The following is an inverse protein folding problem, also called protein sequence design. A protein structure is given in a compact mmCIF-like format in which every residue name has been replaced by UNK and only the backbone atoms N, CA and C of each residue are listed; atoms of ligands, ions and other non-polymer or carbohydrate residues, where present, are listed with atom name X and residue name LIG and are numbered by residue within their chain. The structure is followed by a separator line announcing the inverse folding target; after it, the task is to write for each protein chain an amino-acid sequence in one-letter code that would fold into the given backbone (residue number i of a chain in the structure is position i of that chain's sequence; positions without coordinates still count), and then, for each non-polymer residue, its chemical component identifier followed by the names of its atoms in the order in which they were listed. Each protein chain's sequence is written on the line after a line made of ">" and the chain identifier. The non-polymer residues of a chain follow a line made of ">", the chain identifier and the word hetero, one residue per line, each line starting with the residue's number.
data_IF_366653686003
#
_entry.id   IF_366653686003
#
_cell.length_a   1.000
_cell.length_b   1.000
_cell.length_c   1.000
_cell.angle_alpha   90.00
_cell.angle_beta   90.00
_cell.angle_gamma   90.00
#
_symmetry.space_group_name_H-M   'P 1'
#
loop_
_entity.id
_entity.type
_entity.pdbx_description
1 polymer ?
#
# COMPACT_ATOMS: atom_id res chain seq x y z
N UNK A 1 -5.58 29.42 18.20
CA UNK A 1 -5.87 28.30 18.84
C UNK A 1 -5.53 27.82 19.90
N UNK A 2 -5.52 27.80 20.94
CA UNK A 2 -4.78 27.23 22.11
C UNK A 2 -4.62 25.64 22.69
N UNK A 3 -3.39 25.48 22.60
CA UNK A 3 -3.17 23.98 23.07
C UNK A 3 -3.75 23.61 24.45
N UNK A 4 -3.93 22.90 24.70
CA UNK A 4 -3.71 22.39 25.85
C UNK A 4 -1.98 22.06 26.48
N UNK A 5 -2.12 21.89 27.76
CA UNK A 5 -0.84 21.30 28.61
C UNK A 5 -0.06 19.85 27.74
N UNK A 6 -1.28 19.46 27.66
CA UNK A 6 -1.13 17.95 27.00
C UNK A 6 -0.74 17.75 25.53
N UNK A 7 -0.87 18.77 24.61
CA UNK A 7 -1.05 18.79 23.40
C UNK A 7 0.75 19.57 23.06
N UNK A 8 1.12 20.70 24.14
CA UNK A 8 2.28 21.33 24.34
C UNK A 8 3.26 20.12 24.77
N UNK A 9 3.54 19.23 25.60
CA UNK A 9 4.08 18.03 26.06
C UNK A 9 4.34 17.03 24.54
N UNK A 10 3.15 16.75 23.84
CA UNK A 10 3.41 15.61 22.71
C UNK A 10 3.69 16.39 21.49
N UNK A 11 3.70 17.65 21.79
CA UNK A 11 4.83 18.16 20.14
C UNK A 11 5.95 18.25 20.78
N UNK A 12 6.05 18.41 22.51
CA UNK A 12 7.52 18.59 22.91
C UNK A 12 8.34 17.26 22.73
N UNK A 13 7.69 16.41 23.06
CA UNK A 13 8.51 14.91 23.15
C UNK A 13 8.47 14.48 21.70
N UNK A 14 7.97 15.05 20.69
CA UNK A 14 7.94 14.53 19.37
C UNK A 14 9.45 15.59 18.80
N UNK A 15 9.92 16.47 19.53
CA UNK A 15 10.49 17.53 18.96
C UNK A 15 10.25 18.54 17.84
N UNK A 16 9.32 18.49 18.06
CA UNK A 16 8.25 19.57 17.19
C UNK A 16 8.23 21.01 17.71
N UNK A 17 8.83 21.96 16.92
CA UNK A 17 8.42 23.39 17.19
C UNK A 17 7.21 23.71 17.37
N UNK A 18 6.76 24.17 17.90
CA UNK A 18 5.37 24.74 17.67
C UNK A 18 4.45 25.93 16.93
N UNK A 19 5.97 26.85 16.37
CA UNK A 19 5.71 27.66 15.37
C UNK A 19 5.09 26.95 13.91
N UNK A 20 5.60 25.81 13.80
CA UNK A 20 5.90 24.82 12.66
C UNK A 20 4.07 24.11 12.88
N UNK A 21 3.75 23.63 14.09
CA UNK A 21 2.49 23.06 14.02
C UNK A 21 1.47 24.28 13.54
N UNK A 22 1.54 25.53 14.36
CA UNK A 22 0.34 26.27 14.30
C UNK A 22 0.53 27.35 12.83
N UNK A 23 1.77 26.89 12.27
CA UNK A 23 1.73 26.74 10.63
C UNK A 23 0.90 26.43 9.56
N UNK A 24 1.09 25.23 10.17
CA UNK A 24 0.36 23.72 9.85
C UNK A 24 -1.06 24.22 9.68
N UNK A 25 -1.50 24.29 10.89
CA UNK A 25 -3.05 24.21 11.15
C UNK A 25 -3.22 25.74 10.49
N UNK A 26 -2.82 26.56 10.05
CA UNK A 26 -3.19 27.33 9.81
C UNK A 26 -2.97 27.44 8.06
N UNK A 27 -2.52 26.62 7.53
CA UNK A 27 -2.45 26.33 6.08
C UNK A 27 -3.54 25.19 5.52
N UNK A 28 -3.65 24.06 6.73
CA UNK A 28 -5.14 23.22 6.35
C UNK A 28 -6.50 24.13 7.03
N UNK A 29 -6.18 25.24 7.32
CA UNK A 29 -7.64 26.44 7.32
C UNK A 29 -7.91 27.15 6.07
N UNK A 30 -6.88 27.39 5.49
CA UNK A 30 -7.05 27.91 4.54
C UNK A 30 -7.05 27.00 2.70
N UNK A 31 -8.07 27.69 1.78
CA UNK A 31 -7.78 27.00 0.57
C UNK A 31 -6.68 26.66 0.00
N UNK A 32 -6.19 25.56 -0.08
CA UNK A 32 -4.88 25.19 -0.78
C UNK A 32 -4.61 26.06 -2.09
N UNK A 33 -3.59 26.80 -2.23
CA UNK A 33 -3.76 27.43 -3.36
C UNK A 33 -3.77 25.94 -5.17
N UNK A 34 -4.70 27.04 -5.80
CA UNK A 34 -4.90 26.10 -7.11
C UNK A 34 -3.94 26.24 -7.98
N UNK A 35 -3.09 24.98 -8.09
CA UNK A 35 -1.77 25.21 -9.06
C UNK A 35 -2.75 25.63 -10.55
N UNK A 36 -1.86 26.95 -11.15
CA UNK A 36 -2.35 26.88 -12.80
C UNK A 36 -1.39 26.48 -13.41
N UNK A 37 -2.54 25.29 -13.95
CA UNK A 37 -1.80 24.63 -15.22
C UNK A 37 -2.15 25.74 -16.10
N UNK A 38 -0.94 25.43 -16.96
CA UNK A 38 -0.54 26.10 -17.96
C UNK A 38 -1.25 24.89 -19.95
N UNK A 39 -0.64 23.71 -19.41
CA UNK A 39 -1.45 22.45 -20.89
C UNK A 39 -1.34 21.24 -19.83
N UNK A 40 -1.46 20.36 -20.71
CA UNK A 40 -1.52 18.57 -20.65
C UNK A 40 0.01 18.43 -21.39
N UNK A 41 0.41 17.43 -20.51
CA UNK A 41 1.71 17.08 -20.57
C UNK A 41 1.12 16.23 -22.16
N UNK A 42 2.15 16.12 -22.62
CA UNK A 42 2.06 15.47 -24.19
C UNK A 42 3.71 14.40 -24.15
N UNK A 43 3.86 13.91 -25.02
CA UNK A 43 5.48 13.22 -25.85
C UNK A 43 5.94 14.38 -25.97
N UNK A 44 7.29 14.24 -25.77
CA UNK A 44 8.22 15.26 -26.37
C UNK A 44 7.87 16.70 -25.38
N UNK A 45 6.65 16.70 -24.95
CA UNK A 45 6.47 18.12 -23.87
C UNK A 45 6.10 17.64 -22.37
N UNK A 46 7.05 17.19 -21.59
CA UNK A 46 6.58 16.79 -20.32
C UNK A 46 6.74 15.42 -20.23
N UNK A 47 6.34 14.59 -21.04
CA UNK A 47 6.59 13.29 -21.01
C UNK A 47 7.82 12.94 -21.77
N UNK A 48 8.36 11.81 -21.51
CA UNK A 48 10.11 11.50 -21.80
C UNK A 48 9.40 10.19 -22.09
N UNK A 49 9.66 9.57 -23.70
CA UNK A 49 9.67 7.94 -23.84
C UNK A 49 10.74 7.47 -24.20
N UNK A 50 11.70 6.73 -23.71
CA UNK A 50 12.89 6.29 -23.89
C UNK A 50 13.26 5.23 -24.41
N UNK A 51 13.89 4.47 -25.76
CA UNK A 51 13.81 3.42 -26.30
C UNK A 51 15.34 2.60 -25.71
N UNK A 52 15.46 1.66 -26.04
CA UNK A 52 16.31 0.64 -25.41
C UNK A 52 17.71 0.83 -25.02
N UNK A 53 18.18 1.63 -25.88
CA UNK A 53 19.38 1.97 -26.43
C UNK A 53 19.38 3.53 -25.22
N UNK A 54 18.83 4.73 -24.92
CA UNK A 54 18.73 5.46 -24.19
C UNK A 54 18.37 5.00 -22.81
N UNK A 55 17.66 4.03 -22.46
CA UNK A 55 17.40 3.27 -21.27
C UNK A 55 18.99 3.09 -20.64
N UNK A 56 19.54 1.97 -21.64
CA UNK A 56 20.66 1.58 -21.22
C UNK A 56 22.25 2.48 -21.21
N UNK A 57 22.22 3.41 -21.66
CA UNK A 57 22.67 4.81 -21.53
C UNK A 57 22.55 5.58 -20.13
N UNK A 58 21.33 5.64 -19.49
CA UNK A 58 20.64 6.20 -18.34
C UNK A 58 21.52 5.49 -17.28
N UNK A 59 21.27 3.64 -17.43
CA UNK A 59 21.62 2.84 -16.32
C UNK A 59 23.40 3.04 -16.19
N UNK A 60 23.90 3.05 -17.42
CA UNK A 60 25.35 2.87 -17.56
C UNK A 60 25.80 4.51 -16.97
N UNK A 61 25.05 5.74 -17.31
CA UNK A 61 25.25 6.84 -16.49
C UNK A 61 25.16 6.31 -15.15
N UNK A 62 24.48 5.73 -14.50
CA UNK A 62 23.79 5.77 -12.86
C UNK A 62 24.70 4.78 -12.58
N UNK A 63 25.14 3.53 -12.99
CA UNK A 63 26.66 2.91 -12.71
C UNK A 63 27.49 3.59 -12.39
N UNK A 64 27.83 4.44 -13.22
CA UNK A 64 28.94 5.27 -13.32
C UNK A 64 29.23 6.55 -12.25
N UNK A 65 27.73 7.26 -11.80
CA UNK A 65 27.56 7.73 -10.38
C UNK A 65 27.83 7.08 -9.34
N UNK A 66 26.94 5.77 -9.04
CA UNK A 66 27.39 4.80 -8.00
C UNK A 66 28.69 4.56 -8.19
N UNK A 67 29.76 4.35 -8.54
CA UNK A 67 31.18 4.00 -8.37
C UNK A 67 31.89 5.34 -8.23
N UNK A 68 31.86 6.55 -8.55
CA UNK A 68 32.81 7.63 -8.95
C UNK A 68 32.53 8.55 -7.22
N UNK A 69 31.25 8.67 -6.81
CA UNK A 69 30.78 9.70 -5.55
C UNK A 69 30.37 8.41 -4.35
N UNK A 70 31.30 9.08 -3.48
CA UNK A 70 31.09 9.06 -1.94
C UNK A 70 29.73 9.29 -2.04
N UNK A 71 28.73 9.40 -2.27
CA UNK A 71 27.42 9.82 -2.24
C UNK A 71 26.14 8.59 -1.41
N UNK A 72 25.71 9.48 -0.75
CA UNK A 72 24.93 8.42 -0.30
C UNK A 72 24.23 8.63 -0.90
N UNK A 73 23.30 7.44 -1.40
CA UNK A 73 21.77 7.50 -1.96
C UNK A 73 21.10 7.13 -0.81
N UNK A 74 19.39 8.05 -0.89
CA UNK A 74 18.45 7.84 -0.16
C UNK A 74 17.46 7.80 -0.80
N UNK A 75 16.78 6.85 -0.67
CA UNK A 75 15.56 6.21 -0.94
C UNK A 75 14.58 6.66 0.06
N UNK A 76 13.45 7.80 -0.36
CA UNK A 76 12.39 8.05 -0.24
C UNK A 76 10.77 7.08 -0.46
N UNK A 77 10.47 6.23 0.45
CA UNK A 77 9.48 5.75 0.31
C UNK A 77 7.98 5.76 0.72
N UNK A 78 7.54 6.59 0.34
CA UNK A 78 5.70 6.67 0.81
C UNK A 78 4.76 5.28 1.03
N UNK A 79 5.58 4.35 2.44
CA UNK A 79 4.79 3.10 2.57
C UNK A 79 4.03 3.37 3.55
N UNK A 80 3.82 3.96 4.16
CA UNK A 80 3.07 4.26 5.69
C UNK A 80 1.78 4.61 5.50
N UNK A 81 0.72 4.58 4.66
CA UNK A 81 -0.80 5.34 4.72
C UNK A 81 -1.65 4.00 5.85
N UNK A 82 -2.17 4.61 6.21
CA UNK A 82 -3.25 4.00 7.04
C UNK A 82 -4.31 3.23 6.04
N UNK A 83 -5.03 2.14 6.10
CA UNK A 83 -5.88 1.16 5.68
C UNK A 83 -6.60 1.59 5.46
N UNK A 84 -7.17 2.77 6.49
CA UNK A 84 -9.04 2.74 6.62
C UNK A 84 -9.78 2.76 5.39
N UNK A 85 -9.05 3.40 4.35
CA UNK A 85 -9.60 4.04 2.93
C UNK A 85 -9.89 2.33 2.11
N UNK A 86 -9.16 1.17 2.28
CA UNK A 86 -9.55 0.47 1.75
C UNK A 86 -10.22 -0.38 2.16
N UNK A 87 -10.57 -0.80 3.04
CA UNK A 87 -11.42 -1.26 4.10
C UNK A 87 -13.27 -0.56 4.39
N UNK A 88 -13.08 0.70 4.23
CA UNK A 88 -14.38 1.25 3.86
C UNK A 88 -15.41 0.45 3.69
N UNK A 89 -15.45 -0.13 2.48
CA UNK A 89 -16.85 -0.56 2.42
C UNK A 89 -17.04 -1.69 3.22
N UNK A 90 -16.02 -2.53 3.51
CA UNK A 90 -15.74 -4.10 4.62
C UNK A 90 -16.68 -3.31 5.59
N UNK A 91 -16.27 -2.33 6.22
CA UNK A 91 -16.74 -1.26 7.49
C UNK A 91 -18.50 -1.12 7.67
N UNK A 92 -18.65 -0.53 6.33
CA UNK A 92 -20.08 -0.48 6.03
C UNK A 92 -20.92 -1.99 6.14
N UNK A 93 -20.33 -2.62 5.63
CA UNK A 93 -20.77 -4.21 5.30
C UNK A 93 -20.85 -4.68 7.07
N UNK A 94 -19.82 -4.33 7.73
CA UNK A 94 -19.85 -4.55 8.95
C UNK A 94 -20.94 -4.24 9.93
N UNK A 95 -21.35 -2.72 10.07
CA UNK A 95 -21.85 -1.90 10.50
C UNK A 95 -23.61 -1.74 9.71
N UNK A 96 -23.24 -2.57 8.62
CA UNK A 96 -24.88 -2.95 8.34
C UNK A 96 -25.87 -4.00 8.48
N UNK A 97 -27.09 -3.97 8.48
CA UNK A 97 -27.76 -5.04 8.77
C UNK A 97 -28.33 -6.45 8.24
N UNK A 98 -27.10 -6.52 6.91
CA UNK A 98 -27.60 -7.27 6.13
C UNK A 98 -26.15 -8.23 6.47
N UNK A 99 -26.43 -9.36 6.67
CA UNK A 99 -26.07 -11.41 7.03
C UNK A 99 -24.94 -11.02 5.72
N UNK A 100 -25.67 -10.56 4.57
CA UNK A 100 -24.88 -11.44 3.36
C UNK A 100 -24.71 -10.68 2.55
N UNK A 101 -23.58 -10.47 1.23
CA UNK A 101 -23.05 -9.23 0.66
C UNK A 101 -24.01 -9.03 -0.73
N UNK A 102 -24.46 -7.74 0.06
CA UNK A 102 -25.42 -6.78 -1.41
C UNK A 102 -24.91 -5.93 -2.10
N UNK A 103 -24.08 -5.65 -2.12
CA UNK A 103 -23.38 -4.46 -3.29
C UNK A 103 -22.20 -5.03 -4.03
N UNK A 104 -22.15 -4.68 -4.84
CA UNK A 104 -21.08 -5.36 -6.26
C UNK A 104 -19.54 -5.41 -5.63
N UNK A 105 -19.34 -4.45 -4.77
CA UNK A 105 -18.22 -4.59 -4.40
C UNK A 105 -17.63 -5.83 -3.13
N UNK A 106 -18.85 -5.46 -2.60
CA UNK A 106 -18.89 -6.45 -1.22
C UNK A 106 -19.14 -8.26 -1.80
N UNK A 107 -19.80 -8.38 -2.95
CA UNK A 107 -20.30 -9.44 -3.88
C UNK A 107 -18.45 -9.88 -4.45
N UNK A 108 -18.07 -8.86 -5.26
CA UNK A 108 -16.96 -9.06 -5.92
C UNK A 108 -15.67 -8.94 -4.93
N UNK A 109 -15.56 -8.56 -3.80
CA UNK A 109 -14.72 -9.32 -2.88
C UNK A 109 -14.62 -10.68 -2.23
N UNK A 110 -15.73 -11.23 -1.96
CA UNK A 110 -15.80 -12.52 -1.42
C UNK A 110 -15.30 -13.38 -2.94
N UNK A 111 -15.87 -12.95 -3.66
CA UNK A 111 -15.68 -13.82 -5.40
C UNK A 111 -14.21 -13.83 -5.52
N UNK A 112 -13.55 -13.29 -5.37
CA UNK A 112 -11.96 -12.77 -5.42
C UNK A 112 -11.04 -13.16 -4.35
N UNK A 113 -11.79 -13.33 -3.24
CA UNK A 113 -10.85 -13.25 -1.82
C UNK A 113 -9.79 -14.54 -2.25
N UNK A 114 -10.40 -15.98 -2.66
CA UNK A 114 -9.11 -17.13 -2.49
C UNK A 114 -7.95 -16.58 -3.53
N UNK A 115 -8.20 -15.17 -4.60
CA UNK A 115 -6.92 -14.90 -5.27
C UNK A 115 -6.51 -14.13 -4.34
N UNK A 116 -6.42 -13.31 -3.44
CA UNK A 116 -5.93 -12.63 -2.20
C UNK A 116 -4.27 -13.06 -1.40
N UNK A 117 -3.38 -12.55 -1.74
CA UNK A 117 -2.41 -13.32 -1.49
C UNK A 117 -2.26 -13.36 0.83
N UNK A 118 -3.36 -12.74 0.91
CA UNK A 118 -3.49 -13.23 2.42
C UNK A 118 -4.27 -14.29 2.30
N UNK A 119 -4.96 -14.63 1.61
CA UNK A 119 -6.41 -15.83 1.72
C UNK A 119 -5.75 -16.95 2.28
N UNK A 120 -4.82 -17.66 2.10
CA UNK A 120 -3.83 -18.88 3.12
C UNK A 120 -3.81 -18.49 4.36
N UNK A 121 -3.41 -17.30 4.84
CA UNK A 121 -3.13 -16.74 6.18
C UNK A 121 -4.53 -16.62 7.00
N UNK A 122 -5.65 -15.97 6.26
CA UNK A 122 -6.77 -15.90 7.01
C UNK A 122 -7.64 -17.11 6.95
N UNK A 123 -7.42 -18.34 6.05
CA UNK A 123 -7.77 -19.20 6.06
C UNK A 123 -7.63 -20.01 7.20
N UNK A 124 -6.51 -20.30 7.41
CA UNK A 124 -5.67 -20.31 8.22
C UNK A 124 -6.06 -20.31 9.90
N UNK A 125 -6.10 -18.73 9.68
CA UNK A 125 -6.73 -17.98 10.89
C UNK A 125 -8.23 -18.79 11.06
N UNK A 126 -9.51 -18.57 10.49
CA UNK A 126 -10.49 -19.01 10.32
C UNK A 126 -10.72 -20.52 11.30
N UNK A 127 -9.66 -21.37 10.64
CA UNK A 127 -9.38 -22.53 11.79
C UNK A 127 -9.14 -23.06 12.34
N UNK A 128 -8.06 -22.02 13.12
CA UNK A 128 -7.69 -21.75 14.45
C UNK A 128 -8.26 -21.18 15.34
N UNK A 129 -9.23 -20.04 14.88
CA UNK A 129 -10.04 -19.36 15.98
C UNK A 129 -11.97 -19.85 16.09
N UNK A 130 -12.13 -19.94 14.49
CA UNK A 130 -13.64 -20.93 14.15
C UNK A 130 -13.70 -22.38 14.15
N UNK A 131 -12.53 -23.19 13.88
CA UNK A 131 -12.63 -24.20 13.74
C UNK A 131 -12.92 -24.80 12.10
N UNK A 132 -13.75 -23.77 11.55
CA UNK A 132 -14.00 -23.70 10.02
C UNK A 132 -13.10 -22.77 9.30
N UNK A 133 -12.92 -23.48 7.83
CA UNK A 133 -12.77 -22.63 6.60
C UNK A 133 -13.44 -21.45 6.64
N UNK A 134 -12.58 -20.18 5.78
CA UNK A 134 -13.41 -20.06 4.92
C UNK A 134 -14.68 -20.16 4.17
N UNK A 135 -14.11 -20.97 2.85
CA UNK A 135 -15.36 -21.63 2.29
C UNK A 135 -16.41 -22.00 2.52
N UNK A 136 -16.61 -22.94 4.01
CA UNK A 136 -17.48 -23.27 5.25
C UNK A 136 -18.02 -21.93 5.45
N UNK A 137 -17.52 -21.13 6.24
CA UNK A 137 -18.16 -19.90 6.63
C UNK A 137 -18.90 -19.02 5.97
N UNK A 138 -18.44 -18.96 4.41
CA UNK A 138 -19.37 -18.49 3.18
C UNK A 138 -20.84 -19.30 3.17
N UNK A 139 -20.30 -20.30 2.79
CA UNK A 139 -21.38 -21.62 2.98
C UNK A 139 -22.44 -21.41 3.78
N UNK A 140 -22.12 -21.17 5.01
CA UNK A 140 -23.08 -20.90 6.55
C UNK A 140 -23.80 -19.20 6.25
N UNK A 141 -22.86 -18.53 5.25
CA UNK A 141 -23.60 -17.22 5.31
C UNK A 141 -23.05 -16.09 6.71
N UNK A 142 -21.80 -17.23 6.78
CA UNK A 142 -20.78 -15.71 8.09
C UNK A 142 -20.08 -14.99 7.70
N UNK A 143 -20.63 -14.24 6.57
CA UNK A 143 -19.32 -13.33 5.96
C UNK A 143 -18.88 -12.06 6.86
N UNK A 144 -19.51 -11.75 7.68
CA UNK A 144 -19.22 -11.03 8.70
C UNK A 144 -18.13 -11.33 9.50
N UNK A 145 -18.07 -12.62 9.77
CA UNK A 145 -16.92 -13.15 10.60
C UNK A 145 -15.55 -13.54 9.94
N UNK A 146 -15.54 -13.78 8.41
CA UNK A 146 -14.45 -13.85 7.71
C UNK A 146 -13.77 -11.78 7.75
N UNK A 147 -14.67 -11.44 7.82
CA UNK A 147 -13.89 -10.17 7.63
C UNK A 147 -13.47 -9.12 8.71
N UNK A 148 -14.25 -10.04 10.27
CA UNK A 148 -13.75 -9.21 11.56
C UNK A 148 -12.36 -9.87 11.57
N UNK A 149 -12.26 -11.20 11.41
CA UNK A 149 -10.85 -11.61 11.25
C UNK A 149 -9.92 -10.98 10.30
N UNK A 150 -10.38 -11.00 9.25
CA UNK A 150 -9.29 -10.20 8.43
C UNK A 150 -8.55 -8.68 9.11
N UNK A 151 -10.11 -7.89 10.15
CA UNK A 151 -9.61 -6.68 10.04
C UNK A 151 -9.20 -6.61 11.54
N UNK A 152 -9.38 -7.63 12.69
CA UNK A 152 -9.84 -6.95 14.02
C UNK A 152 -8.95 -8.14 14.57
N UNK A 153 -8.07 -7.49 15.72
CA UNK A 153 -6.94 -8.16 16.70
C UNK A 153 -7.07 -9.74 16.96
N UNK A 154 -8.51 -9.88 16.36
CA UNK A 154 -8.80 -11.53 16.84
C UNK A 154 -8.22 -12.51 15.57
N UNK A 155 -7.78 -11.67 14.18
CA UNK A 155 -6.83 -12.73 13.30
C UNK A 155 -6.03 -12.16 13.01
N UNK A 156 -5.91 -11.41 11.63
CA UNK A 156 -5.21 -11.09 11.07
C UNK A 156 -4.21 -8.87 11.60
N UNK A 157 -5.94 -8.53 11.66
CA UNK A 157 -5.35 -7.70 12.22
C UNK A 157 -4.88 -5.91 11.42
N UNK A 158 -5.43 -6.46 10.00
CA UNK A 158 -5.51 -5.31 8.86
C UNK A 158 -5.65 -3.88 9.79
N UNK A 159 -7.20 -3.67 10.23
CA UNK A 159 -7.15 -2.73 10.63
C UNK A 159 -5.89 -1.75 11.12
N UNK A 160 -4.88 -2.44 12.28
CA UNK A 160 -4.09 -1.46 12.81
C UNK A 160 -2.71 -1.52 12.35
N UNK A 161 -2.32 -2.48 10.96
CA UNK A 161 -1.60 -2.53 9.93
C UNK A 161 -0.99 -1.06 8.93
N UNK A 162 0.10 -0.90 9.14
CA UNK A 162 0.23 0.01 8.03
C UNK A 162 0.12 -0.33 6.60
N UNK A 163 -0.18 0.23 5.49
CA UNK A 163 -0.42 -0.84 4.17
C UNK A 163 0.41 -1.20 3.69
N UNK A 164 2.16 -0.87 4.01
CA UNK A 164 2.97 -1.64 3.67
C UNK A 164 3.33 -2.82 4.32
N UNK A 165 2.34 -3.40 4.87
CA UNK A 165 2.44 -4.62 5.61
C UNK A 165 1.42 -5.56 5.08
N UNK A 166 0.91 -5.21 4.46
CA UNK A 166 -0.25 -5.65 3.56
C UNK A 166 0.15 -7.04 2.64
N UNK A 167 -0.11 -7.92 2.46
CA UNK A 167 0.23 -9.09 1.75
C UNK A 167 -1.05 -9.03 0.35
N UNK A 168 -1.53 -7.90 -0.28
CA UNK A 168 -2.47 -7.51 -1.40
C UNK A 168 -2.17 -8.45 -2.75
N UNK A 169 -1.13 -8.53 -2.91
CA UNK A 169 -0.56 -9.01 -4.32
C UNK A 169 -1.54 -10.19 -5.00
N UNK A 170 -2.46 -10.46 -5.96
CA UNK A 170 -2.83 -11.54 -6.45
C UNK A 170 -1.76 -12.48 -6.81
N UNK A 171 -2.12 -13.65 -7.27
CA UNK A 171 -1.14 -14.38 -7.61
C UNK A 171 -0.64 -13.77 -9.49
N UNK A 172 -1.53 -13.38 -9.79
CA UNK A 172 -2.27 -12.42 -11.46
C UNK A 172 -0.86 -11.61 -11.12
N UNK A 173 -0.16 -11.33 -10.57
CA UNK A 173 1.52 -10.19 -10.83
C UNK A 173 2.12 -10.23 -12.12
N UNK A 174 2.13 -11.92 -12.25
CA UNK A 174 2.99 -12.23 -13.82
C UNK A 174 2.28 -11.67 -14.96
N UNK A 175 1.02 -10.75 -14.40
CA UNK A 175 0.49 -10.21 -15.84
C UNK A 175 1.09 -9.10 -15.96
N UNK A 176 1.67 -8.40 -15.38
CA UNK A 176 2.74 -7.05 -15.35
C UNK A 176 4.27 -7.58 -15.97
N UNK A 177 4.61 -8.71 -15.79
CA UNK A 177 6.26 -8.72 -15.99
C UNK A 177 5.73 -8.51 -17.71
N UNK A 178 4.83 -9.23 -18.45
CA UNK A 178 4.70 -8.62 -20.31
C UNK A 178 5.37 -7.01 -20.19
N UNK A 179 5.11 -6.33 -19.46
CA UNK A 179 5.37 -4.71 -19.30
C UNK A 179 6.16 -4.04 -18.95
N UNK A 180 7.06 -4.89 -18.21
CA UNK A 180 8.43 -4.58 -17.71
C UNK A 180 9.47 -4.74 -19.14
N UNK A 181 10.58 -3.96 -18.76
CA UNK A 181 11.79 -4.20 -19.09
C UNK A 181 12.55 -5.62 -18.94
N UNK A 182 13.11 -6.32 -20.08
CA UNK A 182 13.45 -7.68 -19.91
C UNK A 182 14.59 -7.89 -19.08
N UNK A 183 15.22 -6.77 -18.32
CA UNK A 183 15.91 -6.70 -17.56
C UNK A 183 15.29 -7.07 -16.09
N UNK A 184 14.19 -5.81 -15.78
CA UNK A 184 13.37 -6.31 -14.83
C UNK A 184 12.39 -7.44 -14.44
N UNK A 185 12.28 -8.22 -15.91
CA UNK A 185 10.95 -9.45 -15.86
C UNK A 185 11.47 -10.42 -15.29
N UNK A 186 13.44 -10.73 -15.57
CA UNK A 186 14.26 -11.56 -14.95
C UNK A 186 13.71 -11.63 -13.71
N UNK A 187 14.01 -10.28 -12.82
CA UNK A 187 13.93 -10.55 -11.60
C UNK A 187 12.63 -10.81 -10.64
N UNK A 188 11.25 -10.37 -11.32
CA UNK A 188 10.47 -10.88 -11.10
C UNK A 188 9.90 -12.38 -11.28
N UNK A 189 10.43 -13.38 -12.28
CA UNK A 189 10.43 -14.46 -12.72
C UNK A 189 10.98 -15.70 -11.33
N UNK A 190 12.12 -14.48 -10.85
CA UNK A 190 12.41 -15.76 -9.26
C UNK A 190 10.82 -15.51 -7.87
N UNK A 191 10.02 -15.33 -7.87
CA UNK A 191 9.60 -14.76 -7.23
C UNK A 191 8.06 -15.58 -6.93
N UNK A 192 8.92 -16.93 -6.20
CA UNK A 192 7.71 -18.04 -5.31
C UNK A 192 6.73 -17.17 -4.20
N UNK A 193 7.59 -15.91 -3.27
CA UNK A 193 7.24 -15.43 -2.49
C UNK A 193 6.30 -14.33 -2.40
N UNK A 194 5.05 -14.54 -1.86
CA UNK A 194 4.24 -13.00 -1.94
C UNK A 194 5.36 -12.82 -1.03
N UNK A 195 5.18 -10.97 -1.22
CA UNK A 195 5.73 -9.95 -0.55
C UNK A 195 5.23 -8.49 -0.35
N UNK A 196 5.10 -8.42 1.07
CA UNK A 196 5.07 -6.83 1.53
C UNK A 196 5.34 -5.96 0.42
N UNK A 197 4.39 -4.82 0.28
CA UNK A 197 4.74 -3.43 -0.10
C UNK A 197 6.26 -3.00 0.49
N UNK A 198 6.73 -3.34 1.75
CA UNK A 198 7.97 -2.61 2.57
C UNK A 198 9.31 -3.70 2.11
N UNK A 199 8.39 -5.49 2.34
CA UNK A 199 9.64 -6.13 1.57
C UNK A 199 10.25 -5.43 0.03
N UNK A 200 9.33 -5.67 -0.69
CA UNK A 200 9.66 -5.29 -2.07
C UNK A 200 10.46 -3.72 -1.68
N UNK A 201 9.91 -2.84 -1.37
CA UNK A 201 10.63 -1.50 -1.52
C UNK A 201 12.24 -1.91 -0.42
N UNK A 202 12.56 -3.07 0.35
CA UNK A 202 13.82 -2.89 0.26
C UNK A 202 14.45 -3.89 -0.31
N UNK A 203 14.22 -4.67 -0.77
CA UNK A 203 14.72 -5.47 -2.00
C UNK A 203 14.97 -4.46 -3.32
N UNK A 204 14.02 -3.43 -4.12
CA UNK A 204 14.33 -2.31 -5.18
C UNK A 204 15.63 -1.59 -4.49
N UNK A 205 15.44 -0.94 -3.59
CA UNK A 205 16.62 -0.49 -2.97
C UNK A 205 18.25 -1.21 -2.89
N UNK A 206 17.68 -2.17 -2.51
CA UNK A 206 19.22 -3.53 -2.36
C UNK A 206 19.97 -3.44 -3.75
N UNK A 207 18.78 -3.62 -4.84
CA UNK A 207 19.16 -3.78 -6.20
C UNK A 207 19.61 -2.37 -6.86
N UNK A 208 19.28 -1.24 -6.57
CA UNK A 208 19.82 0.11 -7.09
C UNK A 208 21.03 0.75 -6.09
N UNK A 209 21.01 0.36 -5.22
CA UNK A 209 22.29 0.34 -4.53
C UNK A 209 23.73 0.24 -4.79
#
# INVERSE_FOLDING_TARGET
>A
MTFSTQDLEQIRQKGIDIEVVESQIKRLSQNPPVPKLLRTATLSDGILLFDEKEIDAYVAIWDAYLHRAKRDVTHFVPASGHANRFFRDLYQFLRSDNSEPKTNFEKNFFKHLPSFAFYNELNKCCLDVIGKDVEQLMKEGRYKTIVLLMLTEDGLNYQALPTALFKFHTDQSHRLQKYLPKKLATYYNSFEDIRTPLQETLYESAMIS
#
